data_IF_058586502950
#
_entry.id   IF_058586502950
#
_cell.length_a   1.000
_cell.length_b   1.000
_cell.length_c   1.000
_cell.angle_alpha   90.00
_cell.angle_beta   90.00
_cell.angle_gamma   90.00
#
_symmetry.space_group_name_H-M   'P 1'
#
loop_
_entity.id
_entity.type
_entity.pdbx_description
1 polymer ?
#
# COMPACT_ATOMS: atom_id res chain seq x y z
N UNK A 1 -22.96 -11.95 -9.28
CA UNK A 1 -22.41 -10.59 -9.28
C UNK A 1 -21.23 -10.57 -9.03
N UNK A 2 -20.44 -9.97 -10.28
CA UNK A 2 -19.00 -9.73 -10.22
C UNK A 2 -18.42 -8.61 -10.18
N UNK A 3 -18.55 -7.98 -8.88
CA UNK A 3 -17.83 -6.83 -8.49
C UNK A 3 -16.68 -6.69 -9.02
N UNK A 4 -16.50 -5.89 -9.96
CA UNK A 4 -15.42 -5.63 -10.86
C UNK A 4 -14.47 -4.91 -9.56
N UNK A 5 -13.19 -5.96 -9.82
CA UNK A 5 -12.22 -5.48 -8.73
C UNK A 5 -11.36 -4.04 -8.84
N UNK A 6 -11.70 -3.73 -9.82
CA UNK A 6 -11.13 -2.07 -10.61
C UNK A 6 -11.99 -1.45 -10.27
N UNK A 7 -13.39 -1.51 -9.92
CA UNK A 7 -13.85 -0.71 -9.57
C UNK A 7 -13.92 -0.42 -7.82
N UNK A 8 -13.35 -1.09 -6.60
CA UNK A 8 -12.98 -1.02 -5.50
C UNK A 8 -12.21 0.04 -5.37
N UNK A 9 -10.74 -0.36 -5.75
CA UNK A 9 -9.75 0.65 -5.92
C UNK A 9 -9.84 2.25 -6.92
N UNK A 10 -10.88 2.28 -7.46
CA UNK A 10 -10.81 3.82 -8.20
C UNK A 10 -11.73 4.32 -7.17
N UNK A 11 -13.11 3.29 -6.23
CA UNK A 11 -14.13 4.08 -5.56
C UNK A 11 -13.64 4.12 -4.05
N UNK A 12 -12.78 3.16 -3.43
CA UNK A 12 -12.20 3.43 -2.20
C UNK A 12 -11.16 4.39 -1.93
N UNK A 13 -11.29 4.93 -0.25
CA UNK A 13 -10.40 5.53 0.45
C UNK A 13 -9.06 4.88 0.49
N UNK A 14 -8.02 5.55 0.37
CA UNK A 14 -6.97 5.55 0.27
C UNK A 14 -6.01 6.05 1.77
N UNK A 15 -5.97 5.46 2.59
CA UNK A 15 -4.59 6.06 3.96
C UNK A 15 -3.37 5.70 3.20
N UNK A 16 -1.97 6.64 3.44
CA UNK A 16 -0.87 6.27 2.88
C UNK A 16 -0.11 6.62 4.60
N UNK A 17 -0.04 5.80 5.36
CA UNK A 17 0.76 6.00 6.36
C UNK A 17 2.19 6.06 5.83
N UNK A 18 3.03 6.73 6.10
CA UNK A 18 4.45 7.66 6.06
C UNK A 18 4.91 7.73 4.24
N UNK A 19 3.56 9.03 4.23
CA UNK A 19 4.34 9.83 3.01
C UNK A 19 5.79 10.68 3.22
N UNK A 20 6.79 9.26 3.13
CA UNK A 20 8.25 9.71 3.21
C UNK A 20 8.79 9.75 1.82
N UNK A 21 9.95 8.78 1.67
CA UNK A 21 10.69 8.55 0.54
C UNK A 21 9.84 7.62 -0.52
N UNK A 22 9.62 6.24 -0.13
CA UNK A 22 9.21 5.59 -0.59
C UNK A 22 7.67 5.49 -0.73
N UNK A 23 6.71 5.86 0.25
CA UNK A 23 5.05 6.27 0.45
C UNK A 23 5.38 7.41 -0.21
N UNK A 24 5.62 8.36 -0.51
CA UNK A 24 5.65 9.56 -1.52
C UNK A 24 5.49 9.30 -2.67
N UNK A 25 6.71 8.33 -3.25
CA UNK A 25 7.08 8.15 -4.16
C UNK A 25 5.58 6.99 -4.91
N UNK A 26 5.23 6.18 -4.55
CA UNK A 26 4.10 5.21 -4.58
C UNK A 26 2.98 6.15 -4.50
N UNK A 27 2.61 6.96 -3.62
CA UNK A 27 1.35 7.90 -3.68
C UNK A 27 0.87 9.04 -5.20
N UNK A 28 2.86 9.36 -5.52
CA UNK A 28 2.99 10.22 -6.78
C UNK A 28 2.07 9.68 -7.81
N UNK A 29 2.78 8.35 -8.17
CA UNK A 29 2.61 7.23 -8.80
C UNK A 29 1.16 6.65 -9.09
N UNK A 30 0.40 6.87 -8.21
CA UNK A 30 -1.04 6.16 -7.75
C UNK A 30 -2.10 7.54 -8.37
N UNK A 31 -1.77 8.56 -7.95
CA UNK A 31 -2.36 9.72 -8.72
C UNK A 31 -2.17 10.05 -9.53
N UNK A 32 -1.11 9.59 -10.17
CA UNK A 32 -0.45 9.83 -12.17
C UNK A 32 -1.18 9.47 -13.31
N UNK A 33 -1.04 7.85 -12.89
CA UNK A 33 -1.86 7.00 -13.31
C UNK A 33 -3.40 6.75 -13.02
N UNK A 34 -3.93 7.58 -12.12
CA UNK A 34 -5.61 8.05 -12.26
C UNK A 34 -5.93 6.51 -11.07
N UNK A 35 -5.21 5.76 -10.30
CA UNK A 35 -5.66 4.45 -9.29
C UNK A 35 -6.72 4.86 -8.51
N UNK A 36 -6.13 6.22 -7.98
CA UNK A 36 -7.30 7.12 -6.60
C UNK A 36 -7.41 8.41 -7.34
N UNK A 37 -8.36 8.57 -6.78
CA UNK A 37 -8.84 10.16 -7.03
C UNK A 37 -8.09 11.29 -5.70
N UNK A 38 -7.37 12.21 -6.23
CA UNK A 38 -6.97 12.87 -5.32
C UNK A 38 -7.93 13.26 -3.72
N UNK A 39 -8.99 13.32 -3.66
CA UNK A 39 -10.07 13.78 -2.86
C UNK A 39 -10.26 12.30 -2.04
N UNK A 40 -9.92 11.30 -2.52
CA UNK A 40 -9.81 10.15 -2.00
C UNK A 40 -8.37 9.71 -0.61
N UNK A 41 -7.69 10.38 -1.07
CA UNK A 41 -6.55 9.87 -0.02
C UNK A 41 -5.93 10.56 1.03
N UNK A 42 -5.78 10.10 1.83
CA UNK A 42 -4.84 10.84 2.95
C UNK A 42 -4.10 10.34 3.63
N UNK A 43 -2.49 11.52 3.25
CA UNK A 43 -1.39 10.92 3.92
C UNK A 43 -1.30 11.34 4.91
N UNK A 44 -0.30 10.22 5.68
CA UNK A 44 0.78 10.94 6.90
C UNK A 44 1.72 11.22 6.45
N UNK A 45 2.37 12.32 8.05
CA UNK A 45 3.99 12.69 7.38
C UNK A 45 4.22 12.64 8.88
N UNK A 46 5.41 12.77 9.51
CA UNK A 46 5.84 13.24 10.75
C UNK A 46 6.11 14.82 10.91
N UNK A 47 5.76 15.58 10.32
CA UNK A 47 6.31 16.82 10.26
C UNK A 47 4.96 18.07 9.87
N UNK A 48 4.32 18.53 10.21
CA UNK A 48 3.06 19.51 9.72
C UNK A 48 3.00 19.79 8.33
N UNK A 49 4.82 20.40 8.77
CA UNK A 49 4.78 21.48 7.17
C UNK A 49 5.30 20.60 6.02
N UNK A 50 5.65 19.35 6.21
CA UNK A 50 5.55 18.75 5.13
C UNK A 50 4.05 18.03 4.77
N UNK A 51 3.07 17.74 5.95
CA UNK A 51 1.82 17.48 5.54
C UNK A 51 1.47 18.86 4.76
N UNK A 52 1.59 20.09 5.18
CA UNK A 52 0.84 20.97 4.33
C UNK A 52 1.23 21.11 2.92
N UNK A 53 2.48 21.36 2.68
CA UNK A 53 3.26 20.75 1.60
C UNK A 53 2.95 19.84 0.50
N UNK A 54 2.37 18.74 0.85
CA UNK A 54 2.22 17.55 0.14
C UNK A 54 0.50 17.68 -0.07
N UNK A 55 -0.46 18.26 0.73
CA UNK A 55 -1.77 18.71 0.42
C UNK A 55 -1.76 19.51 -0.43
N UNK A 56 -1.09 20.58 -0.43
CA UNK A 56 -0.76 21.39 -1.74
C UNK A 56 -0.29 21.31 -3.24
N UNK A 57 0.70 20.22 -3.10
CA UNK A 57 1.50 20.00 -4.40
C UNK A 57 0.39 18.60 -4.53
N UNK A 58 0.10 17.66 -4.12
CA UNK A 58 -1.03 16.91 -4.92
C UNK A 58 -2.84 16.73 -5.10
N UNK A 59 -2.79 18.04 -4.29
CA UNK A 59 -4.53 18.38 -4.05
C UNK A 59 -5.46 17.00 -3.17
N UNK A 60 -4.33 16.24 -2.07
CA UNK A 60 -4.91 15.39 -1.44
C UNK A 60 -5.08 15.94 0.21
N UNK A 61 -6.07 14.94 1.15
CA UNK A 61 -5.47 15.78 2.54
C UNK A 61 -4.21 14.74 2.94
N UNK A 62 -3.60 15.76 3.92
CA UNK A 62 -2.50 15.13 4.77
C UNK A 62 -2.42 15.81 5.52
N UNK A 63 -1.81 15.17 6.88
CA UNK A 63 -1.68 15.39 8.23
C UNK A 63 -0.55 14.98 8.63
N UNK A 64 -0.58 14.66 9.90
CA UNK A 64 -0.13 14.00 11.30
C UNK A 64 -0.37 12.63 11.90
N UNK A 65 -1.39 12.83 11.62
CA UNK A 65 -2.59 11.90 12.45
C UNK A 65 -2.70 10.46 11.68
N UNK A 66 -2.52 9.27 12.22
CA UNK A 66 -2.46 8.50 11.27
C UNK A 66 -3.86 7.58 11.76
N UNK A 67 -4.27 8.19 13.27
CA UNK A 67 -5.76 7.75 13.33
C UNK A 67 -6.86 7.95 12.40
N UNK A 68 -6.87 9.49 12.12
CA UNK A 68 -7.70 10.28 11.41
C UNK A 68 -7.65 9.41 9.39
N UNK A 69 -6.57 9.38 9.65
CA UNK A 69 -6.04 8.84 8.05
C UNK A 69 -6.81 7.67 8.36
N UNK A 70 -6.81 6.71 8.93
CA UNK A 70 -7.26 5.53 8.96
C UNK A 70 -8.55 5.04 9.05
N UNK A 71 -8.97 5.91 9.64
CA UNK A 71 -10.52 6.52 10.39
C UNK A 71 -11.40 5.84 8.84
N UNK A 72 -11.19 6.61 7.88
CA UNK A 72 -12.40 6.26 6.49
C UNK A 72 -11.67 5.72 5.51
N UNK A 73 -10.63 5.00 5.58
CA UNK A 73 -9.90 4.29 3.86
C UNK A 73 -10.19 2.98 4.14
N UNK A 74 -10.52 2.48 3.48
CA UNK A 74 -10.60 0.86 3.03
C UNK A 74 -9.56 0.04 2.74
N UNK A 75 -8.38 1.17 2.23
CA UNK A 75 -6.84 0.35 1.91
C UNK A 75 -6.34 1.16 2.80
N UNK A 76 -4.97 0.63 3.76
CA UNK A 76 -3.96 1.35 3.93
C UNK A 76 -2.64 1.17 3.92
N UNK A 77 -2.04 1.84 2.95
CA UNK A 77 -0.72 1.87 2.67
C UNK A 77 0.35 2.11 3.59
N UNK A 78 0.99 1.07 4.15
CA UNK A 78 1.86 1.01 5.27
C UNK A 78 3.16 1.20 4.87
N UNK A 79 3.78 2.50 4.92
CA UNK A 79 5.27 2.85 4.50
C UNK A 79 5.90 3.85 5.23
N UNK A 80 5.91 3.69 6.30
CA UNK A 80 6.88 3.62 7.26
C UNK A 80 8.35 3.20 7.52
N UNK A 81 9.07 3.52 8.43
CA UNK A 81 10.79 3.18 8.81
C UNK A 81 9.60 2.12 9.97
N UNK A 82 10.25 0.56 9.46
CA UNK A 82 10.37 -0.76 10.00
C UNK A 82 10.17 -0.69 11.67
N UNK A 83 10.94 0.09 12.32
CA UNK A 83 11.27 0.95 13.66
C UNK A 83 9.85 1.67 13.83
N UNK A 84 9.11 2.16 13.82
CA UNK A 84 7.94 2.36 13.87
C UNK A 84 6.40 1.61 14.09
N UNK A 85 6.55 0.56 13.03
CA UNK A 85 5.47 -0.03 12.33
C UNK A 85 4.75 -0.79 13.77
N UNK A 86 5.45 -1.05 15.02
CA UNK A 86 4.92 -1.57 15.79
C UNK A 86 3.67 -0.61 16.54
N UNK A 87 4.54 0.65 17.17
CA UNK A 87 3.83 2.09 17.22
C UNK A 87 2.34 2.56 16.59
N UNK A 88 2.89 2.33 15.11
CA UNK A 88 1.94 3.11 14.39
C UNK A 88 0.52 2.26 14.13
N UNK A 89 0.70 0.79 14.27
CA UNK A 89 -0.32 -0.51 14.11
C UNK A 89 -0.82 -0.39 15.45
N UNK A 90 -0.09 -0.03 16.69
CA UNK A 90 -0.99 0.09 17.72
C UNK A 90 -1.98 1.46 18.02
N UNK A 91 -1.71 2.34 17.30
CA UNK A 91 -2.13 3.90 17.28
C UNK A 91 -3.23 3.65 16.21
N UNK A 92 -3.56 3.28 15.12
CA UNK A 92 -4.51 2.70 14.29
C UNK A 92 -5.25 1.76 15.07
N UNK A 93 -4.90 0.77 15.80
CA UNK A 93 -5.91 -0.22 16.46
C UNK A 93 -7.73 0.25 16.16
N UNK A 94 -7.67 0.86 17.14
CA UNK A 94 -8.69 1.63 17.47
C UNK A 94 -9.69 1.64 16.33
N UNK A 95 -9.35 2.09 15.09
CA UNK A 95 -10.23 2.48 14.12
C UNK A 95 -10.46 1.49 12.71
N UNK A 96 -9.17 0.33 13.01
CA UNK A 96 -9.14 -0.82 12.19
C UNK A 96 -10.59 -1.83 11.87
N UNK A 97 -11.13 -2.05 11.22
CA UNK A 97 -12.60 -2.92 11.16
C UNK A 97 -12.56 -3.64 9.86
N UNK A 98 -13.50 -4.57 10.59
CA UNK A 98 -13.55 -6.04 8.81
C UNK A 98 -14.02 -5.24 7.50
N UNK A 99 -12.92 -5.58 6.46
CA UNK A 99 -13.23 -5.34 5.22
C UNK A 99 -11.86 -4.16 5.14
N UNK A 100 -11.17 -3.34 5.73
CA UNK A 100 -10.07 -2.88 5.49
C UNK A 100 -8.91 -3.56 4.98
N UNK A 101 -7.69 -3.48 4.08
CA UNK A 101 -6.94 -3.87 3.54
C UNK A 101 -5.46 -3.33 4.09
N UNK A 102 -4.77 -3.71 4.69
CA UNK A 102 -3.17 -3.11 4.73
C UNK A 102 -2.24 -3.67 3.93
N UNK A 103 -1.87 -2.76 2.65
CA UNK A 103 -1.02 -2.73 2.07
C UNK A 103 0.30 -2.43 2.51
N UNK A 104 1.80 -3.40 3.16
CA UNK A 104 2.82 -2.95 3.71
C UNK A 104 3.98 -2.98 2.50
N UNK A 105 4.52 -1.95 2.60
CA UNK A 105 5.96 -1.90 1.76
C UNK A 105 7.18 -1.78 2.80
N UNK A 106 7.31 -1.76 4.02
CA UNK A 106 7.65 -2.37 5.15
C UNK A 106 8.99 -2.63 4.69
N UNK A 107 9.97 -2.76 4.81
CA UNK A 107 11.21 -3.73 4.71
C UNK A 107 11.30 -4.51 5.90
N UNK A 108 11.65 -5.99 5.98
CA UNK A 108 11.92 -6.69 7.33
C UNK A 108 10.98 -6.61 8.16
N UNK A 109 9.65 -6.73 7.58
CA UNK A 109 8.46 -6.91 9.06
C UNK A 109 7.68 -7.82 8.14
N UNK A 110 7.42 -8.79 9.00
CA UNK A 110 6.07 -9.93 8.36
C UNK A 110 4.77 -9.92 7.98
N UNK A 111 4.24 -10.79 7.71
CA UNK A 111 2.89 -10.22 7.58
C UNK A 111 2.19 -10.76 8.75
N UNK A 112 2.36 -12.08 9.36
CA UNK A 112 2.17 -12.85 10.36
C UNK A 112 2.23 -11.63 12.13
N UNK A 113 3.87 -11.02 12.25
CA UNK A 113 4.02 -9.92 12.78
C UNK A 113 2.69 -8.98 12.79
N UNK A 114 2.42 -8.16 11.88
CA UNK A 114 1.22 -7.29 11.38
C UNK A 114 0.11 -7.70 12.00
N UNK A 115 -0.30 -8.84 11.24
CA UNK A 115 -1.66 -9.68 11.87
C UNK A 115 -1.67 -9.76 13.29
N UNK A 116 -0.60 -10.28 14.27
CA UNK A 116 -0.69 -10.65 15.11
C UNK A 116 -0.80 -9.01 16.36
N UNK A 117 0.13 -8.25 15.83
CA UNK A 117 -0.20 -6.71 16.58
C UNK A 117 -1.53 -6.41 16.31
N UNK A 118 -2.37 -5.96 15.16
CA UNK A 118 -3.22 -5.95 14.98
C UNK A 118 -4.61 -6.70 15.64
N UNK A 119 -4.26 -8.40 15.94
CA UNK A 119 -4.55 -8.98 17.18
C UNK A 119 -6.75 -9.01 16.35
N UNK A 120 -6.61 -8.70 15.26
CA UNK A 120 -8.02 -8.82 14.66
C UNK A 120 -7.73 -9.45 12.85
N UNK A 121 -8.62 -10.27 12.22
CA UNK A 121 -8.36 -11.22 11.06
C UNK A 121 -8.59 -9.99 9.90
N UNK A 122 -7.35 -9.27 10.14
CA UNK A 122 -7.60 -8.38 8.67
C UNK A 122 -6.25 -8.96 7.90
N UNK A 123 -6.86 -8.57 6.84
CA UNK A 123 -6.27 -9.17 5.80
C UNK A 123 -5.05 -8.07 5.31
N UNK A 124 -3.96 -8.67 5.50
CA UNK A 124 -2.27 -7.72 5.23
C UNK A 124 -1.78 -8.54 3.89
N UNK A 125 -1.18 -7.95 3.11
CA UNK A 125 -0.63 -8.25 2.01
C UNK A 125 0.54 -7.13 2.10
N UNK A 126 1.77 -8.00 1.90
CA UNK A 126 3.00 -7.43 1.79
C UNK A 126 3.85 -7.01 0.57
N UNK A 127 4.12 -5.85 0.04
CA UNK A 127 4.38 -5.56 -1.49
C UNK A 127 5.78 -5.01 -1.45
N UNK A 128 7.06 -5.67 -1.77
CA UNK A 128 8.37 -5.66 -1.73
C UNK A 128 9.06 -5.05 -3.11
N UNK A 129 8.43 -3.68 -3.48
CA UNK A 129 9.30 -3.14 -4.29
C UNK A 129 10.55 -2.83 -4.50
N UNK A 130 11.35 -2.82 -5.77
CA UNK A 130 13.05 -2.63 -6.01
C UNK A 130 13.40 -0.94 -6.50
N UNK A 131 14.57 -1.00 -6.18
CA UNK A 131 14.88 0.32 -6.96
C UNK A 131 14.32 1.01 -7.90
N UNK A 132 14.28 0.31 -9.09
CA UNK A 132 13.92 0.48 -10.15
C UNK A 132 12.35 0.88 -10.31
N UNK A 133 11.62 0.79 -9.28
CA UNK A 133 10.27 1.55 -9.05
C UNK A 133 10.31 2.80 -9.08
N UNK A 134 11.01 3.41 -8.85
CA UNK A 134 11.20 4.95 -8.31
C UNK A 134 11.37 5.51 -10.33
N UNK A 135 11.55 5.18 -11.10
CA UNK A 135 11.55 5.39 -12.89
C UNK A 135 10.62 4.75 -13.62
N UNK A 136 9.85 3.84 -12.63
CA UNK A 136 8.95 2.69 -13.62
C UNK A 136 9.35 1.57 -13.87
N UNK A 137 10.45 1.56 -13.88
CA UNK A 137 11.29 0.27 -14.24
C UNK A 137 11.23 -1.16 -13.40
N UNK A 138 10.79 -0.91 -11.86
CA UNK A 138 10.80 -2.33 -11.17
C UNK A 138 10.05 -3.23 -10.97
N UNK A 139 10.74 -4.30 -10.25
CA UNK A 139 9.62 -5.73 -10.12
C UNK A 139 9.29 -5.39 -8.46
N UNK A 140 7.93 -6.24 -8.24
CA UNK A 140 7.57 -6.26 -6.87
C UNK A 140 7.30 -7.26 -6.19
N UNK A 141 7.48 -7.90 -5.27
CA UNK A 141 7.00 -9.14 -4.47
C UNK A 141 6.27 -8.99 -4.28
N UNK A 142 4.99 -9.75 -4.18
CA UNK A 142 4.03 -9.54 -3.12
C UNK A 142 3.65 -11.00 -2.73
N UNK A 143 3.79 -10.81 -1.19
CA UNK A 143 3.30 -11.95 0.10
C UNK A 143 2.02 -11.65 0.64
N UNK A 144 0.90 -12.31 0.95
CA UNK A 144 -0.13 -12.32 1.36
C UNK A 144 0.22 -12.80 2.70
N UNK A 145 -0.10 -12.48 4.11
CA UNK A 145 -1.03 -13.00 5.29
C UNK A 145 -1.97 -14.45 5.44
N UNK A 146 -2.40 -14.83 6.45
CA UNK A 146 -3.36 -15.65 6.77
C UNK A 146 -4.46 -15.13 6.25
N UNK A 147 -5.00 -14.43 6.52
CA UNK A 147 -6.36 -13.62 6.18
C UNK A 147 -6.62 -12.79 4.99
N UNK A 148 -5.52 -12.83 4.35
CA UNK A 148 -5.75 -12.08 2.96
C UNK A 148 -5.68 -13.60 1.75
N UNK A 149 -6.78 -13.38 0.55
CA UNK A 149 -7.38 -14.05 0.06
C UNK A 149 -6.51 -13.67 -1.69
N UNK A 150 -7.27 -14.48 -2.78
CA UNK A 150 -6.78 -13.90 -3.98
C UNK A 150 -7.25 -12.56 -4.09
N UNK A 151 -8.68 -12.00 -3.89
CA UNK A 151 -9.11 -10.77 -4.18
C UNK A 151 -7.56 -9.48 -3.53
N UNK A 152 -7.67 -10.07 -2.36
CA UNK A 152 -6.96 -9.06 -1.80
C UNK A 152 -5.49 -8.27 -2.56
N UNK A 153 -4.62 -9.99 -2.96
CA UNK A 153 -3.50 -9.63 -3.66
C UNK A 153 -3.79 -9.25 -5.38
N UNK A 154 -4.89 -9.37 -5.87
CA UNK A 154 -5.61 -8.62 -6.89
C UNK A 154 -5.57 -7.20 -6.68
N UNK A 155 -6.09 -6.70 -5.79
CA UNK A 155 -6.13 -5.18 -5.30
C UNK A 155 -4.82 -4.88 -5.26
N UNK A 156 -3.73 -5.61 -4.67
CA UNK A 156 -2.59 -4.93 -4.29
C UNK A 156 -1.44 -5.09 -5.96
N UNK A 157 -2.06 -5.85 -6.85
CA UNK A 157 -1.40 -6.15 -8.14
C UNK A 157 -2.01 -5.03 -9.25
N UNK A 158 -3.59 -5.52 -9.08
CA UNK A 158 -4.10 -4.10 -10.36
C UNK A 158 -3.15 -2.25 -10.14
N UNK A 159 -2.83 -2.56 -9.04
CA UNK A 159 -1.77 -1.01 -9.07
C UNK A 159 -0.90 -1.95 -9.39
N UNK A 160 0.04 -3.15 -9.88
CA UNK A 160 0.84 -3.63 -10.65
C UNK A 160 0.32 -3.65 -11.94
N UNK A 161 -0.67 -3.60 -12.87
CA UNK A 161 -0.82 -3.89 -14.09
C UNK A 161 -0.70 -2.18 -14.84
N UNK A 162 -0.90 -1.58 -13.95
CA UNK A 162 -0.06 0.01 -14.61
C UNK A 162 1.37 -0.49 -13.77
N UNK A 163 1.69 -0.99 -14.83
CA UNK A 163 3.54 -1.89 -14.79
C UNK A 163 4.52 -0.49 -13.84
N UNK A 164 3.76 0.72 -13.39
CA UNK A 164 4.70 1.98 -13.06
C UNK A 164 4.41 2.29 -12.00
N UNK A 165 3.40 1.71 -11.18
CA UNK A 165 3.19 2.40 -9.92
C UNK A 165 3.78 1.07 -9.16
N UNK A 166 4.59 0.11 -9.09
CA UNK A 166 4.83 -0.99 -8.86
C UNK A 166 6.42 -1.52 -9.39
N UNK A 167 6.29 -0.87 -10.71
CA UNK A 167 7.70 -0.79 -11.44
C UNK A 167 7.33 -2.12 -12.55
N UNK A 168 6.36 -2.11 -13.55
CA UNK A 168 6.46 -2.66 -14.54
C UNK A 168 7.13 -1.90 -15.42
N UNK A 169 7.68 -1.61 -16.46
CA UNK A 169 8.26 -0.90 -17.45
C UNK A 169 8.30 -1.95 -18.97
N UNK A 170 7.14 -2.25 -19.42
CA UNK A 170 7.36 -3.16 -20.76
C UNK A 170 7.55 -2.42 -21.61
N UNK A 171 8.72 -1.68 -21.83
CA UNK A 171 8.87 -1.07 -23.05
C UNK A 171 9.51 -1.97 -24.20
N UNK A 172 8.86 -2.55 -25.16
CA UNK A 172 8.93 -3.56 -26.20
C UNK A 172 10.15 -3.59 -26.97
N UNK A 173 11.35 -2.12 -26.85
CA UNK A 173 12.56 -2.16 -27.67
C UNK A 173 13.81 -2.86 -26.63
N UNK A 174 13.75 -3.15 -25.33
CA UNK A 174 14.70 -2.95 -23.97
C UNK A 174 15.03 -4.35 -23.19
N UNK A 175 14.21 -5.28 -23.17
CA UNK A 175 14.29 -6.41 -22.82
C UNK A 175 14.68 -6.92 -21.03
N UNK A 176 13.68 -5.71 -20.69
CA UNK A 176 13.65 -5.52 -19.42
C UNK A 176 12.75 -6.10 -18.58
N UNK A 177 12.67 -7.23 -18.21
CA UNK A 177 11.43 -8.00 -17.65
C UNK A 177 11.35 -7.49 -16.61
N UNK A 178 10.23 -6.45 -15.88
CA UNK A 178 9.44 -5.70 -15.04
C UNK A 178 8.38 -7.42 -14.33
N UNK A 179 8.82 -7.75 -13.43
CA UNK A 179 8.11 -9.16 -13.08
C UNK A 179 7.43 -9.24 -12.08
N UNK A 180 6.14 -9.75 -11.76
CA UNK A 180 5.43 -9.53 -10.47
C UNK A 180 5.75 -11.61 -9.57
N UNK A 181 6.24 -11.09 -8.33
CA UNK A 181 6.41 -12.13 -7.95
C UNK A 181 5.74 -12.84 -6.64
N UNK A 182 4.68 -13.70 -6.70
CA UNK A 182 3.84 -13.79 -5.15
C UNK A 182 3.88 -14.76 -4.64
N UNK A 183 4.09 -14.85 -3.66
CA UNK A 183 4.68 -15.93 -2.47
C UNK A 183 3.28 -15.89 -1.33
N UNK A 184 3.00 -16.74 -0.69
CA UNK A 184 2.50 -17.23 0.52
C UNK A 184 3.46 -17.34 1.74
N UNK A 185 3.52 -16.18 2.50
CA UNK A 185 3.81 -16.04 3.96
C UNK A 185 3.13 -16.85 5.00
N UNK A 186 1.91 -17.64 4.66
CA UNK A 186 0.79 -18.26 5.93
C UNK A 186 2.09 -19.58 6.09
N UNK A 187 1.99 -19.56 7.30
CA UNK A 187 2.57 -21.05 7.92
C UNK A 187 1.66 -22.51 7.11
N UNK A 188 0.82 -22.30 6.68
CA UNK A 188 0.45 -23.26 5.45
C UNK A 188 0.82 -24.02 4.65
N UNK A 189 2.09 -22.58 3.72
CA UNK A 189 2.69 -22.82 2.56
C UNK A 189 4.03 -23.48 2.52
N UNK A 190 3.56 -24.91 2.36
CA UNK A 190 4.88 -25.67 2.00
C UNK A 190 5.51 -25.69 0.97
N UNK A 191 6.34 -25.35 1.09
CA UNK A 191 7.47 -25.05 -0.10
C UNK A 191 7.90 -26.49 -0.89
#
# INVERSE_FOLDING_TARGET
MKTTISGKLLNGRLAVLGAGKIGGILLRAFLEQKLVQPKRVHATVRHAEKARSLAKQLGIQASTDNRAAVHGADIILLAVKPQAVKEVLEEIKPEMKPGKLIVSVVASVSTQLMEKQLGMDLPVVRAMPNTPCAIGCGMTGLAKGIHAGKDHLEIARAKGRSAQAFGGCCHPRRGVFAGLLVWDESPKARW
#
